data_IF_546157541639
#
_entry.id   IF_546157541639
#
_cell.length_a   1.000
_cell.length_b   1.000
_cell.length_c   1.000
_cell.angle_alpha   90.00
_cell.angle_beta   90.00
_cell.angle_gamma   90.00
#
_symmetry.space_group_name_H-M   'P 1'
#
loop_
_entity.id
_entity.type
_entity.pdbx_description
1 polymer ?
#
# COMPACT_ATOMS: atom_id res chain seq x y z
N UNK A 1 -3.48 0.24 -3.27
CA UNK A 1 -4.79 0.65 -2.77
C UNK A 1 -4.88 2.12 -2.48
N UNK A 2 -6.53 2.23 -3.45
CA UNK A 2 -6.72 3.20 -3.65
C UNK A 2 -7.45 3.77 -2.44
N UNK A 3 -7.31 5.37 -1.63
CA UNK A 3 -7.71 6.13 -0.56
C UNK A 3 -8.92 6.82 -1.29
N UNK A 4 -10.05 6.38 -0.58
CA UNK A 4 -11.33 7.64 -0.70
C UNK A 4 -11.02 8.24 0.38
N UNK A 5 -12.30 8.87 0.13
CA UNK A 5 -13.22 9.79 1.52
C UNK A 5 -14.14 8.53 1.81
N UNK A 6 -13.66 8.20 3.60
CA UNK A 6 -15.21 7.10 4.01
C UNK A 6 -16.05 7.88 4.82
N UNK A 7 -15.86 9.62 5.27
CA UNK A 7 -16.51 10.35 6.24
C UNK A 7 -18.02 9.77 5.48
N UNK A 8 -18.48 9.49 4.36
CA UNK A 8 -20.11 9.59 4.01
C UNK A 8 -20.59 8.08 4.63
N UNK A 9 -19.85 7.00 4.07
CA UNK A 9 -20.33 5.86 4.31
C UNK A 9 -20.11 5.85 5.56
N UNK A 10 -19.25 5.66 7.09
CA UNK A 10 -18.90 5.56 8.23
C UNK A 10 -20.24 6.70 8.58
N UNK A 11 -20.45 7.85 8.14
CA UNK A 11 -21.83 8.17 8.69
C UNK A 11 -23.26 7.61 8.55
N UNK A 12 -23.36 7.33 7.51
CA UNK A 12 -24.31 6.24 6.66
C UNK A 12 -24.68 4.88 8.10
N UNK A 13 -23.14 4.05 8.50
CA UNK A 13 -23.16 3.26 9.12
C UNK A 13 -23.66 3.69 10.74
N UNK A 14 -23.32 4.71 10.97
CA UNK A 14 -23.24 4.85 12.79
C UNK A 14 -25.19 5.50 12.57
N UNK A 15 -25.56 5.96 11.48
CA UNK A 15 -27.02 6.00 11.38
C UNK A 15 -27.81 4.65 11.36
N UNK A 16 -27.11 4.33 10.77
CA UNK A 16 -27.91 2.66 10.81
C UNK A 16 -28.23 1.94 11.80
N UNK A 17 -26.76 2.32 13.13
CA UNK A 17 -26.28 1.79 14.00
C UNK A 17 -27.12 2.51 15.74
N UNK A 18 -28.04 3.45 15.00
CA UNK A 18 -27.95 4.81 15.93
C UNK A 18 -26.78 4.72 17.03
N UNK A 19 -25.42 5.05 16.47
CA UNK A 19 -24.60 5.39 17.25
C UNK A 19 -23.98 6.89 17.01
N UNK A 20 -23.45 7.13 18.10
CA UNK A 20 -23.13 8.73 18.29
C UNK A 20 -21.65 8.96 17.42
N UNK A 21 -21.64 9.97 16.38
CA UNK A 21 -20.23 9.91 15.50
C UNK A 21 -19.82 11.52 15.66
N UNK A 22 -18.99 11.58 16.52
CA UNK A 22 -17.73 12.53 16.62
C UNK A 22 -17.01 12.87 15.47
N UNK A 23 -17.10 13.86 14.55
CA UNK A 23 -16.09 14.21 13.64
C UNK A 23 -14.88 15.25 14.02
N UNK A 24 -13.03 14.74 13.99
CA UNK A 24 -12.44 15.84 14.56
C UNK A 24 -11.83 15.87 12.94
N UNK A 25 -11.43 17.12 12.50
CA UNK A 25 -10.68 17.22 11.47
C UNK A 25 -9.33 17.72 11.82
N UNK A 26 -8.00 17.59 10.90
CA UNK A 26 -6.77 18.33 11.50
C UNK A 26 -6.34 18.65 10.14
N UNK A 27 -5.67 19.69 9.77
CA UNK A 27 -4.83 19.80 9.24
C UNK A 27 -3.48 19.28 9.07
N UNK A 28 -2.40 19.61 7.77
CA UNK A 28 -1.10 19.34 7.55
C UNK A 28 -0.15 20.10 8.47
N UNK A 29 0.36 19.39 9.50
CA UNK A 29 1.09 20.35 10.11
C UNK A 29 2.38 21.01 10.04
N UNK A 30 2.69 20.94 8.55
CA UNK A 30 4.06 21.95 7.92
C UNK A 30 3.29 21.76 6.82
N UNK A 31 3.72 22.64 5.44
CA UNK A 31 3.01 22.62 4.29
C UNK A 31 3.74 21.66 3.33
N UNK A 32 3.33 21.54 2.25
CA UNK A 32 3.60 20.88 1.27
C UNK A 32 3.68 21.48 0.19
N UNK A 33 5.23 21.85 -0.79
CA UNK A 33 4.61 22.46 -1.79
C UNK A 33 5.97 21.62 -2.55
N UNK A 34 5.08 22.20 -4.06
CA UNK A 34 5.57 21.27 -5.34
C UNK A 34 6.88 22.02 -6.10
N UNK A 35 7.90 21.63 -6.05
CA UNK A 35 9.06 22.39 -7.05
C UNK A 35 8.70 22.60 -8.47
N UNK A 36 9.35 24.19 -9.22
CA UNK A 36 8.48 24.34 -10.73
C UNK A 36 9.11 23.96 -11.46
N UNK A 37 10.58 22.93 -10.95
CA UNK A 37 11.01 21.88 -12.24
C UNK A 37 11.05 21.14 -11.86
N UNK A 38 11.60 20.09 -12.84
CA UNK A 38 12.01 18.52 -12.47
C UNK A 38 13.15 18.57 -11.85
N UNK A 39 13.79 17.31 -11.25
CA UNK A 39 15.14 16.94 -10.61
C UNK A 39 16.11 16.86 -12.67
N UNK A 40 15.13 16.15 -13.27
CA UNK A 40 15.88 16.22 -14.42
C UNK A 40 17.08 15.28 -14.65
N UNK A 41 17.89 15.31 -13.63
CA UNK A 41 19.35 14.25 -13.76
C UNK A 41 19.38 13.85 -12.27
N UNK A 42 19.93 12.56 -12.30
CA UNK A 42 20.00 12.14 -10.72
C UNK A 42 21.27 12.78 -9.73
N UNK A 43 22.18 13.42 -10.91
CA UNK A 43 23.30 14.11 -10.18
C UNK A 43 23.31 15.20 -9.35
N UNK A 44 21.57 15.97 -9.39
CA UNK A 44 21.09 16.93 -8.80
C UNK A 44 20.54 16.69 -7.46
N UNK A 45 20.39 15.27 -7.00
CA UNK A 45 19.84 14.88 -6.26
C UNK A 45 20.44 15.57 -4.53
N UNK A 46 20.23 16.09 -3.49
CA UNK A 46 19.91 16.74 -2.10
C UNK A 46 19.89 16.08 -1.01
N UNK A 47 20.75 16.11 -0.01
CA UNK A 47 20.59 14.97 1.05
C UNK A 47 19.16 15.28 1.56
N UNK A 48 18.59 14.40 2.50
CA UNK A 48 17.87 13.96 2.66
C UNK A 48 15.98 14.39 1.82
N UNK A 49 16.68 14.39 -0.02
CA UNK A 49 16.18 13.38 -1.16
C UNK A 49 15.35 11.78 -0.70
N UNK A 50 14.35 11.73 -1.20
CA UNK A 50 13.47 10.79 -1.31
C UNK A 50 12.86 10.06 -2.77
N UNK A 51 13.44 9.37 -3.70
CA UNK A 51 13.61 9.25 -4.63
C UNK A 51 13.12 7.83 -5.11
N UNK A 52 11.18 7.96 -5.31
CA UNK A 52 10.55 7.20 -5.39
C UNK A 52 10.02 5.91 -6.90
N UNK A 53 10.53 4.97 -6.79
CA UNK A 53 10.32 3.56 -7.97
C UNK A 53 9.38 2.86 -7.29
N UNK A 54 9.08 2.37 -8.80
CA UNK A 54 7.91 1.62 -8.43
C UNK A 54 8.09 -0.19 -8.55
N UNK A 55 9.29 -0.09 -8.76
CA UNK A 55 10.41 -1.54 -8.87
C UNK A 55 11.58 -2.05 -8.32
N UNK A 56 11.34 -3.17 -7.85
CA UNK A 56 13.11 -3.63 -7.05
C UNK A 56 13.72 -3.10 -8.11
N UNK A 57 13.90 -3.73 -9.02
CA UNK A 57 14.66 -3.74 -10.14
C UNK A 57 15.44 -1.39 -10.54
N UNK A 58 14.29 -0.91 -10.53
CA UNK A 58 14.34 0.79 -10.29
C UNK A 58 15.32 0.98 -9.44
N UNK A 59 14.70 0.58 -8.07
CA UNK A 59 15.45 0.96 -6.80
C UNK A 59 16.81 0.53 -7.23
N UNK A 60 17.51 -0.53 -7.46
CA UNK A 60 18.72 -0.97 -7.29
C UNK A 60 19.59 0.07 -8.77
N UNK A 61 18.23 0.54 -10.05
CA UNK A 61 19.60 1.23 -11.01
C UNK A 61 19.41 2.56 -10.38
N UNK A 62 18.79 2.87 -9.68
CA UNK A 62 18.48 4.40 -9.81
C UNK A 62 19.99 4.65 -8.53
N UNK A 63 19.80 3.64 -7.50
CA UNK A 63 20.81 3.58 -7.02
C UNK A 63 22.25 3.35 -7.02
N UNK A 64 22.60 2.72 -8.03
CA UNK A 64 24.01 2.96 -8.75
C UNK A 64 23.79 3.79 -9.23
N UNK A 65 23.11 4.27 -10.15
CA UNK A 65 23.57 5.43 -10.92
C UNK A 65 24.10 6.69 -9.99
N UNK A 66 22.88 7.43 -9.10
CA UNK A 66 23.49 8.22 -7.85
C UNK A 66 24.53 7.68 -7.47
N UNK A 67 25.04 6.42 -7.07
CA UNK A 67 26.19 6.10 -6.09
C UNK A 67 27.57 6.42 -7.09
N UNK A 68 27.29 6.39 -8.48
CA UNK A 68 28.31 6.28 -9.46
C UNK A 68 28.43 7.93 -9.53
N UNK A 69 27.63 8.68 -9.93
CA UNK A 69 27.93 10.36 -10.46
C UNK A 69 28.01 11.20 -9.49
N UNK A 70 27.29 10.57 -8.05
CA UNK A 70 27.70 11.53 -7.04
C UNK A 70 28.52 10.61 -5.61
N UNK A 71 29.02 11.64 -4.46
CA UNK A 71 29.41 11.26 -3.57
C UNK A 71 28.75 10.82 -2.50
N UNK A 72 27.33 10.69 -2.99
CA UNK A 72 25.98 10.19 -1.42
C UNK A 72 26.09 8.65 -1.64
N UNK A 73 26.03 8.38 -0.46
CA UNK A 73 25.18 6.72 -0.35
C UNK A 73 23.72 6.88 0.00
N UNK A 74 23.18 5.64 -0.39
CA UNK A 74 21.93 5.41 -1.26
C UNK A 74 21.12 4.44 -0.05
N UNK A 75 20.40 4.71 1.03
CA UNK A 75 19.30 3.49 1.50
C UNK A 75 18.10 3.10 0.88
N UNK A 76 17.97 1.72 1.05
CA UNK A 76 16.68 1.23 -0.03
C UNK A 76 15.77 0.93 0.77
N UNK A 77 14.43 0.96 0.35
CA UNK A 77 13.47 0.02 0.71
C UNK A 77 12.26 0.06 0.22
N UNK A 78 12.21 -1.70 0.13
CA UNK A 78 10.76 -1.32 -0.67
C UNK A 78 10.10 -2.74 -0.06
N UNK A 79 8.77 -2.75 -0.15
CA UNK A 79 7.92 -3.96 -0.16
C UNK A 79 8.62 -5.06 0.58
N UNK A 80 8.61 -6.05 -0.10
CA UNK A 80 9.70 -7.34 0.23
C UNK A 80 10.60 -7.54 1.15
N UNK A 81 10.85 -6.25 1.80
CA UNK A 81 12.64 -6.15 2.97
C UNK A 81 11.66 -6.75 4.16
N UNK A 82 12.81 -7.28 4.75
CA UNK A 82 12.36 -8.01 6.30
C UNK A 82 12.24 -6.32 7.27
N UNK A 83 11.00 -6.53 8.22
CA UNK A 83 10.53 -4.96 8.89
C UNK A 83 11.71 -4.85 9.61
N UNK A 84 12.78 -6.04 9.84
CA UNK A 84 13.77 -5.26 10.95
C UNK A 84 14.91 -4.63 9.81
N UNK A 85 15.33 -4.88 9.07
CA UNK A 85 16.15 -4.43 7.85
C UNK A 85 15.59 -3.00 7.37
N UNK A 86 14.09 -2.76 6.98
CA UNK A 86 13.74 -1.87 6.69
C UNK A 86 13.67 -0.30 8.16
N UNK A 87 13.56 -0.67 9.50
CA UNK A 87 13.59 -0.12 10.16
C UNK A 87 15.43 0.42 10.07
N UNK A 88 16.17 -0.28 10.30
CA UNK A 88 17.51 -0.22 9.90
C UNK A 88 18.14 0.85 8.88
N UNK A 89 17.48 0.74 7.94
CA UNK A 89 17.70 1.88 6.89
C UNK A 89 16.86 2.69 6.78
N UNK A 90 15.78 2.99 8.04
CA UNK A 90 15.76 3.94 8.18
C UNK A 90 15.82 4.75 9.34
N UNK A 91 16.73 4.10 9.84
CA UNK A 91 17.80 4.83 11.04
C UNK A 91 18.67 5.04 10.43
N UNK A 92 19.35 4.60 9.65
CA UNK A 92 20.51 4.97 9.18
C UNK A 92 20.22 6.42 8.02
N UNK A 93 19.06 6.41 7.31
CA UNK A 93 18.42 7.50 6.36
C UNK A 93 18.29 9.08 7.74
N UNK A 94 18.08 8.70 9.00
CA UNK A 94 17.56 9.71 9.14
C UNK A 94 18.98 10.20 10.54
N UNK A 95 19.81 9.39 10.34
CA UNK A 95 21.10 10.46 11.06
C UNK A 95 21.63 11.08 10.53
N UNK A 96 21.89 12.28 11.38
CA UNK A 96 22.53 13.43 10.75
C UNK A 96 24.18 13.46 10.20
N UNK A 97 24.72 12.43 10.64
CA UNK A 97 26.40 12.25 10.60
C UNK A 97 26.75 11.19 10.17
N UNK A 98 26.07 10.82 9.12
CA UNK A 98 26.34 9.48 8.24
C UNK A 98 26.47 9.77 6.60
N UNK A 99 27.08 8.84 5.70
CA UNK A 99 27.23 9.53 4.17
C UNK A 99 25.53 8.62 3.45
N UNK A 100 24.93 8.48 4.12
CA UNK A 100 23.79 7.94 3.91
C UNK A 100 22.47 8.65 4.05
N UNK A 101 22.73 9.72 3.18
CA UNK A 101 21.82 10.95 2.80
C UNK A 101 20.40 10.83 1.79
N UNK A 102 20.50 9.86 0.96
CA UNK A 102 19.70 9.30 -0.20
C UNK A 102 18.51 8.25 0.20
N UNK A 103 17.58 8.39 0.11
CA UNK A 103 16.47 6.97 0.52
C UNK A 103 16.12 6.90 -1.01
N UNK A 104 15.61 5.47 -1.50
CA UNK A 104 15.35 5.09 -2.71
C UNK A 104 14.40 4.04 -1.95
N UNK A 105 13.12 4.14 -2.10
CA UNK A 105 11.80 3.54 -2.45
C UNK A 105 11.08 3.54 -2.67
N UNK A 106 10.05 2.18 -2.64
CA UNK A 106 9.07 2.23 -3.33
C UNK A 106 7.12 2.92 -2.12
N UNK A 107 6.31 2.58 -2.92
CA UNK A 107 5.20 2.73 -2.08
C UNK A 107 4.92 2.38 -0.75
N UNK A 108 6.03 1.54 -0.72
CA UNK A 108 6.42 0.78 0.89
C UNK A 108 6.75 2.02 1.89
N UNK A 109 7.08 2.98 1.48
CA UNK A 109 7.06 4.22 2.55
C UNK A 109 6.38 5.09 2.70
N UNK A 110 5.16 4.99 1.84
CA UNK A 110 3.94 5.74 2.34
C UNK A 110 3.13 5.38 3.86
N UNK A 111 3.84 4.44 4.45
CA UNK A 111 2.80 4.04 5.85
C UNK A 111 4.51 3.14 6.43
N UNK A 112 4.13 3.13 8.01
CA UNK A 112 4.80 2.59 9.12
C UNK A 112 5.93 2.85 9.22
N UNK A 113 6.48 4.18 8.95
CA UNK A 113 8.15 4.38 8.88
C UNK A 113 8.27 5.59 9.55
N UNK A 114 9.06 6.83 10.58
CA UNK A 114 9.38 7.39 10.31
C UNK A 114 10.62 7.88 9.88
N UNK A 115 10.15 8.92 9.08
CA UNK A 115 11.75 9.09 7.73
C UNK A 115 11.70 11.41 7.80
N UNK A 116 12.79 11.48 7.97
CA UNK A 116 13.14 13.00 7.89
C UNK A 116 12.93 13.19 6.42
N UNK A 117 12.40 12.97 5.19
CA UNK A 117 12.44 13.34 3.92
C UNK A 117 12.04 14.86 4.30
N UNK A 118 13.07 15.69 3.61
CA UNK A 118 12.72 16.78 2.88
C UNK A 118 12.27 17.06 2.13
N UNK A 119 12.47 15.99 0.43
CA UNK A 119 12.00 16.24 -0.62
C UNK A 119 11.71 15.25 -1.21
N UNK A 120 10.39 14.67 -1.64
CA UNK A 120 9.84 13.60 -2.26
C UNK A 120 10.08 13.80 -4.20
N UNK A 121 11.32 12.70 -4.70
CA UNK A 121 11.12 12.98 -5.81
C UNK A 121 10.22 11.56 -6.83
N UNK A 122 10.18 11.64 -7.42
CA UNK A 122 8.39 10.21 -8.31
C UNK A 122 9.41 10.28 -9.48
N UNK A 123 10.28 9.13 -9.67
CA UNK A 123 10.72 8.76 -11.04
C UNK A 123 10.20 7.81 -11.80
N UNK A 124 8.64 7.75 -11.63
CA UNK A 124 7.65 7.64 -13.07
C UNK A 124 6.45 7.67 -11.98
N UNK A 125 5.32 7.70 -13.11
CA UNK A 125 3.77 7.45 -12.10
C UNK A 125 3.33 5.82 -12.53
N UNK A 126 4.09 5.21 -13.03
CA UNK A 126 3.87 3.84 -13.61
C UNK A 126 4.15 2.81 -12.74
N UNK A 127 3.06 1.71 -12.46
CA UNK A 127 3.24 0.74 -11.82
C UNK A 127 3.07 -0.39 -12.20
N UNK A 128 4.18 -1.61 -12.12
CA UNK A 128 3.53 -2.87 -12.90
C UNK A 128 2.78 -3.14 -11.33
N UNK A 129 1.66 -4.07 -11.91
CA UNK A 129 1.31 -5.24 -10.97
C UNK A 129 0.77 -6.65 -11.54
N UNK A 130 0.23 -7.24 -10.28
CA UNK A 130 -0.49 -8.49 -11.18
C UNK A 130 -1.61 -8.43 -12.04
N UNK A 131 -2.04 -7.00 -12.79
CA UNK A 131 -3.06 -6.43 -13.61
C UNK A 131 -2.14 -5.79 -14.51
N UNK A 132 -0.97 -5.35 -14.91
CA UNK A 132 -0.20 -4.91 -15.74
C UNK A 132 0.40 -3.56 -15.67
N UNK A 133 0.73 -2.63 -16.17
CA UNK A 133 1.15 -1.69 -16.02
C UNK A 133 0.00 -0.72 -16.14
N UNK A 134 -0.14 0.32 -15.04
CA UNK A 134 -1.38 1.18 -14.64
C UNK A 134 -0.17 2.24 -13.68
N UNK A 135 -1.11 3.73 -14.25
CA UNK A 135 -0.63 4.58 -13.30
C UNK A 135 -1.32 4.72 -12.25
N UNK A 136 -0.37 5.11 -10.99
CA UNK A 136 -0.73 5.67 -9.64
C UNK A 136 -1.81 6.31 -9.26
N UNK A 137 -2.77 6.13 -8.56
CA UNK A 137 -3.51 6.91 -8.41
C UNK A 137 -3.30 8.09 -7.45
N UNK A 138 -4.57 9.28 -8.10
CA UNK A 138 -4.14 10.74 -6.99
C UNK A 138 -4.12 10.56 -5.64
N UNK A 139 -4.58 9.58 -5.19
CA UNK A 139 -4.76 9.52 -3.60
C UNK A 139 -3.38 8.82 -3.02
N UNK A 140 -2.55 8.07 -3.76
CA UNK A 140 -1.50 7.24 -3.82
C UNK A 140 -0.36 8.40 -3.80
N UNK A 141 -0.60 9.01 -4.60
CA UNK A 141 0.88 10.36 -5.18
C UNK A 141 0.67 11.08 -3.98
N UNK A 142 -0.58 11.23 -2.97
CA UNK A 142 -0.51 12.17 -2.14
C UNK A 142 -0.17 11.49 -0.41
N UNK A 143 -0.33 10.14 -0.51
CA UNK A 143 -0.09 9.41 0.28
C UNK A 143 1.57 9.45 0.33
N UNK A 144 2.27 9.39 -0.78
CA UNK A 144 4.10 9.62 -0.90
C UNK A 144 4.51 10.68 -1.02
N UNK A 145 3.86 11.78 -1.50
CA UNK A 145 4.32 13.01 -1.11
C UNK A 145 3.92 13.94 -0.23
N UNK A 146 3.18 13.26 0.81
CA UNK A 146 3.11 13.31 1.85
C UNK A 146 3.68 13.47 3.45
N UNK A 147 5.13 12.57 2.95
CA UNK A 147 5.60 12.20 3.92
C UNK A 147 6.91 12.52 3.69
N UNK A 148 7.10 13.75 2.94
CA UNK A 148 7.75 14.76 2.73
C UNK A 148 7.93 15.96 4.09
N UNK A 149 8.80 16.76 4.77
CA UNK A 149 7.94 17.66 6.17
C UNK A 149 7.61 17.11 7.30
N UNK A 150 7.32 15.62 7.69
CA UNK A 150 6.38 15.08 8.64
C UNK A 150 6.93 16.15 9.93
N UNK A 151 5.90 15.86 10.92
CA UNK A 151 6.37 16.23 12.29
C UNK A 151 7.53 15.97 12.90
N UNK A 152 8.47 16.38 13.42
CA UNK A 152 9.98 15.70 13.66
C UNK A 152 10.93 16.06 12.61
N UNK A 153 10.69 16.23 11.67
CA UNK A 153 12.00 16.56 10.85
C UNK A 153 12.02 18.33 10.95
N UNK A 154 13.78 18.23 10.70
CA UNK A 154 14.16 19.33 10.96
C UNK A 154 13.50 20.40 9.66
N UNK A 155 13.13 20.07 8.75
CA UNK A 155 12.63 21.11 7.97
C UNK A 155 11.35 21.36 7.59
N UNK A 156 10.91 22.72 7.55
CA UNK A 156 10.38 23.63 7.69
C UNK A 156 9.03 23.56 6.90
N UNK A 157 9.45 23.30 5.68
CA UNK A 157 8.16 22.71 4.20
C UNK A 157 8.52 21.31 3.87
N UNK A 158 7.91 20.49 3.71
CA UNK A 158 7.87 19.35 2.76
C UNK A 158 7.97 20.07 0.63
N UNK A 159 8.80 19.59 0.48
CA UNK A 159 8.98 19.77 -0.95
C UNK A 159 8.74 18.35 -1.53
N UNK A 160 7.75 18.43 -2.87
CA UNK A 160 7.79 17.16 -4.03
C UNK A 160 8.32 17.82 -5.00
N UNK A 161 9.18 17.09 -6.28
CA UNK A 161 8.92 16.60 -7.65
C UNK A 161 8.91 15.83 -8.47
N UNK A 162 9.23 15.73 -9.68
CA UNK A 162 9.69 14.51 -10.27
C UNK A 162 10.90 14.73 -11.09
N UNK A 163 11.17 13.51 -11.64
CA UNK A 163 12.75 13.06 -12.47
C UNK A 163 12.58 13.94 -13.47
N UNK A 164 11.26 13.32 -13.87
CA UNK A 164 11.19 14.04 -15.81
C UNK A 164 10.20 15.08 -15.49
N UNK A 165 10.75 15.74 -16.45
CA UNK A 165 9.93 17.30 -16.77
C UNK A 165 7.80 17.54 -17.40
N UNK A 166 8.23 15.70 -18.09
CA UNK A 166 6.59 15.69 -18.64
C UNK A 166 5.90 15.48 -17.44
N UNK A 167 6.29 14.26 -16.60
CA UNK A 167 5.52 14.06 -15.10
C UNK A 167 5.11 15.04 -14.26
N UNK A 168 5.76 16.50 -14.73
CA UNK A 168 5.99 17.17 -13.29
C UNK A 168 3.81 17.69 -13.37
N UNK A 169 3.21 18.13 -14.30
CA UNK A 169 1.68 18.50 -14.20
C UNK A 169 1.25 17.20 -14.21
N UNK A 170 1.22 16.21 -14.08
CA UNK A 170 0.49 15.01 -13.47
C UNK A 170 0.60 15.39 -11.82
N UNK A 171 1.66 15.18 -11.28
CA UNK A 171 2.15 15.57 -9.87
C UNK A 171 1.09 16.50 -9.46
N UNK A 172 1.14 17.88 -10.35
CA UNK A 172 0.62 18.98 -9.97
C UNK A 172 -0.97 18.89 -10.05
N UNK A 173 -1.80 18.25 -10.71
CA UNK A 173 -2.91 17.71 -10.94
C UNK A 173 -3.33 16.29 -9.65
N UNK A 174 -2.98 15.72 -9.57
CA UNK A 174 -2.83 14.90 -8.41
C UNK A 174 -2.94 15.68 -6.82
N UNK A 175 -2.30 16.22 -6.33
CA UNK A 175 -1.99 17.24 -5.42
C UNK A 175 -2.87 18.22 -5.46
N UNK A 176 -3.76 18.64 -6.35
CA UNK A 176 -4.70 19.05 -6.35
C UNK A 176 -6.18 18.83 -6.53
N UNK A 177 -6.14 17.52 -6.85
CA UNK A 177 -7.91 17.03 -7.04
C UNK A 177 -8.20 16.03 -6.05
N UNK A 178 -9.43 16.24 -5.18
CA UNK A 178 -10.04 15.74 -4.09
C UNK A 178 -10.08 14.58 -4.46
N UNK A 179 -9.90 14.04 -3.29
CA UNK A 179 -9.77 12.40 -2.75
C UNK A 179 -11.34 12.18 -3.41
N UNK A 180 -11.71 11.13 -4.22
CA UNK A 180 -13.35 10.73 -4.32
C UNK A 180 -13.83 9.96 -2.77
N UNK A 181 -15.50 10.12 -2.67
CA UNK A 181 -15.93 9.14 -1.91
C UNK A 181 -15.77 7.85 -2.07
N UNK A 182 -15.54 6.96 -1.05
CA UNK A 182 -16.02 5.28 -1.36
C UNK A 182 -17.53 5.33 -0.97
N UNK A 183 -17.37 4.39 -2.59
CA UNK A 183 -18.78 4.09 -2.37
C UNK A 183 -18.85 2.71 -2.09
N UNK A 184 -18.32 1.45 -1.48
CA UNK A 184 -18.80 0.55 -0.96
C UNK A 184 -18.12 -0.07 -0.31
N UNK A 185 -18.38 -0.59 0.93
CA UNK A 185 -17.47 -1.68 1.76
C UNK A 185 -17.05 -2.73 1.54
N UNK A 186 -15.89 -3.44 1.71
CA UNK A 186 -16.05 -4.44 1.38
C UNK A 186 -15.95 -5.93 3.29
N UNK A 187 -17.23 -6.63 2.86
CA UNK A 187 -17.39 -7.78 3.72
C UNK A 187 -16.84 -9.00 3.16
N UNK A 188 -16.04 -9.60 4.09
CA UNK A 188 -15.45 -10.78 4.41
C UNK A 188 -16.30 -12.28 5.37
N UNK A 189 -17.19 -13.09 4.93
CA UNK A 189 -17.74 -14.21 5.90
C UNK A 189 -16.71 -15.07 6.86
N UNK A 190 -17.55 -14.81 8.14
CA UNK A 190 -16.94 -15.37 8.94
C UNK A 190 -17.14 -16.82 9.55
N UNK A 191 -16.37 -17.41 10.10
CA UNK A 191 -16.26 -19.21 10.13
C UNK A 191 -17.35 -19.38 10.33
N UNK A 192 -18.36 -19.13 11.17
CA UNK A 192 -19.78 -19.71 11.49
C UNK A 192 -20.72 -19.05 10.05
N UNK A 193 -20.81 -18.09 9.26
CA UNK A 193 -21.08 -18.22 8.38
C UNK A 193 -20.80 -19.40 7.33
N UNK A 194 -19.55 -19.60 7.40
CA UNK A 194 -19.41 -20.89 6.36
C UNK A 194 -19.23 -22.08 6.50
N UNK A 195 -19.06 -21.94 8.22
CA UNK A 195 -19.49 -23.69 9.00
C UNK A 195 -21.20 -23.64 8.73
N UNK A 196 -22.27 -22.59 9.04
CA UNK A 196 -23.65 -22.95 8.88
C UNK A 196 -24.02 -23.42 7.17
N UNK A 197 -23.44 -22.52 6.35
CA UNK A 197 -23.87 -22.74 4.93
C UNK A 197 -23.17 -24.29 4.79
N UNK A 198 -22.18 -25.01 4.69
CA UNK A 198 -21.71 -26.15 4.73
C UNK A 198 -22.73 -27.09 5.13
N UNK A 199 -22.91 -26.88 6.44
CA UNK A 199 -23.96 -27.75 7.11
C UNK A 199 -24.88 -27.78 6.63
N UNK A 200 -25.91 -27.12 6.00
CA UNK A 200 -27.32 -27.01 5.02
C UNK A 200 -26.69 -27.55 3.35
N UNK A 201 -25.42 -27.52 2.91
CA UNK A 201 -25.20 -27.75 1.71
C UNK A 201 -24.81 -29.26 1.65
N UNK A 202 -25.07 -30.35 2.74
CA UNK A 202 -24.96 -31.23 2.40
C UNK A 202 -24.29 -32.29 1.47
N UNK A 203 -23.05 -31.93 2.12
CA UNK A 203 -22.21 -33.20 1.65
C UNK A 203 -21.59 -33.12 0.05
N UNK A 204 -22.24 -32.03 -0.67
CA UNK A 204 -21.43 -32.61 -2.13
C UNK A 204 -20.59 -31.73 -2.48
N UNK A 205 -20.24 -30.71 -1.62
CA UNK A 205 -19.40 -29.02 -1.92
C UNK A 205 -17.83 -29.44 -1.41
N UNK A 206 -17.19 -29.50 -2.03
CA UNK A 206 -15.45 -29.16 -1.62
C UNK A 206 -15.15 -27.90 -1.04
N UNK A 207 -14.59 -28.44 0.00
CA UNK A 207 -13.78 -26.76 0.73
C UNK A 207 -13.30 -25.62 -0.07
N UNK A 208 -12.89 -25.88 -1.46
CA UNK A 208 -12.01 -24.92 -2.06
C UNK A 208 -13.49 -24.68 -2.83
N UNK A 209 -14.31 -25.16 -3.11
CA UNK A 209 -15.36 -24.53 -3.94
C UNK A 209 -16.16 -23.60 -2.77
N UNK A 210 -15.92 -23.65 -1.77
CA UNK A 210 -17.28 -23.22 -0.83
C UNK A 210 -17.18 -21.60 -0.76
N UNK A 211 -16.35 -20.83 -0.74
CA UNK A 211 -16.57 -19.61 -0.79
C UNK A 211 -16.90 -18.78 -2.06
N UNK A 212 -16.30 -19.89 -3.03
CA UNK A 212 -17.33 -19.21 -4.47
C UNK A 212 -18.35 -19.49 -4.72
N UNK A 213 -18.96 -20.64 -3.99
CA UNK A 213 -20.65 -20.86 -3.65
C UNK A 213 -21.28 -19.98 -3.00
N UNK A 214 -20.24 -19.77 -1.96
CA UNK A 214 -20.98 -19.09 -0.89
C UNK A 214 -21.27 -17.39 -1.21
N UNK A 215 -20.14 -16.55 -1.81
CA UNK A 215 -20.34 -15.68 -2.76
C UNK A 215 -21.07 -15.31 -3.90
N UNK A 216 -21.77 -16.82 -4.26
CA UNK A 216 -22.35 -16.89 -5.65
C UNK A 216 -24.05 -17.06 -4.86
N UNK A 217 -24.13 -17.28 -3.87
CA UNK A 217 -25.44 -17.17 -2.89
C UNK A 217 -25.84 -16.04 -1.98
N UNK A 218 -24.74 -15.37 -1.58
CA UNK A 218 -24.50 -14.12 -1.17
C UNK A 218 -25.65 -12.98 -1.70
N UNK A 219 -26.39 -12.32 -1.01
CA UNK A 219 -27.03 -11.40 -1.38
C UNK A 219 -26.41 -10.09 -0.30
N UNK A 220 -26.52 -8.79 -0.96
CA UNK A 220 -25.41 -8.12 0.11
C UNK A 220 -26.51 -6.34 -0.33
N UNK A 221 -26.32 -5.64 0.09
CA UNK A 221 -26.90 -4.33 -0.31
C UNK A 221 -26.12 -3.75 -1.22
N UNK A 222 -26.36 -2.48 -1.99
CA UNK A 222 -25.21 -1.94 -3.03
C UNK A 222 -24.54 -1.65 -2.32
N UNK A 223 -24.19 -0.79 -0.90
CA UNK A 223 -22.90 -0.26 -0.41
C UNK A 223 -21.97 -1.17 -0.21
N UNK A 224 -22.12 -3.06 -0.23
CA UNK A 224 -21.10 -3.21 0.32
C UNK A 224 -20.76 -4.93 -1.05
N UNK A 225 -19.72 -4.89 -0.55
CA UNK A 225 -18.85 -5.85 -1.61
C UNK A 225 -18.39 -7.10 -0.91
N UNK A 226 -17.92 -8.47 -1.84
CA UNK A 226 -17.74 -9.53 -1.08
C UNK A 226 -16.12 -8.96 -1.38
N UNK A 227 -15.40 -8.95 -0.24
CA UNK A 227 -13.80 -8.94 -0.66
C UNK A 227 -13.00 -10.61 -1.14
N UNK A 228 -12.08 -9.59 -1.99
CA UNK A 228 -11.05 -10.95 -2.96
C UNK A 228 -10.71 -11.75 -2.08
N UNK A 229 -10.88 -13.34 -2.14
CA UNK A 229 -11.09 -14.44 -1.78
C UNK A 229 -10.36 -15.21 -2.53
N UNK A 230 -9.12 -15.09 -3.94
CA UNK A 230 -8.37 -15.61 -4.09
C UNK A 230 -7.11 -16.24 -3.40
N UNK A 231 -6.79 -15.54 -2.25
CA UNK A 231 -5.25 -16.28 -1.78
C UNK A 231 -6.33 -17.41 -0.52
N UNK A 232 -7.48 -17.42 -0.16
CA UNK A 232 -8.49 -18.28 0.66
C UNK A 232 -8.66 -19.54 -0.17
N UNK A 233 -8.79 -19.24 -1.23
CA UNK A 233 -9.07 -19.80 -2.63
C UNK A 233 -8.01 -21.55 -2.93
N UNK A 234 -7.26 -19.92 -3.01
CA UNK A 234 -5.68 -20.97 -3.70
C UNK A 234 -4.87 -22.02 -2.77
N UNK A 235 -4.83 -21.48 -1.34
CA UNK A 235 -4.75 -22.37 -0.10
C UNK A 235 -5.62 -23.61 0.22
N UNK A 236 -6.78 -23.18 -0.01
CA UNK A 236 -7.79 -24.24 0.25
C UNK A 236 -7.65 -25.69 -0.63
N UNK A 237 -7.26 -24.84 -2.10
CA UNK A 237 -7.12 -25.75 -3.07
C UNK A 237 -5.92 -26.34 -2.79
N UNK A 238 -4.77 -25.93 -2.13
CA UNK A 238 -3.36 -26.43 -1.98
C UNK A 238 -3.47 -27.77 -0.81
N UNK A 239 -4.93 -27.47 -0.02
CA UNK A 239 -4.60 -28.18 1.18
C UNK A 239 -5.36 -29.89 0.73
N UNK A 240 -6.06 -29.61 -0.40
CA UNK A 240 -7.01 -30.52 -1.01
C UNK A 240 -6.32 -31.70 -0.88
N UNK A 241 -4.87 -32.22 -0.41
CA UNK A 241 -4.22 -33.37 -0.48
C UNK A 241 -4.57 -34.26 1.30
N UNK A 242 -3.89 -33.69 2.01
CA UNK A 242 -4.36 -33.42 3.57
C UNK A 242 -5.38 -33.00 4.23
N UNK A 243 -6.41 -32.16 3.47
CA UNK A 243 -7.77 -32.03 4.08
C UNK A 243 -8.11 -33.27 5.17
N UNK A 244 -8.05 -34.17 4.93
CA UNK A 244 -8.83 -35.59 4.99
C UNK A 244 -8.42 -35.84 6.67
N UNK A 245 -7.49 -35.03 7.20
CA UNK A 245 -7.05 -35.20 8.64
C UNK A 245 -7.23 -33.94 9.27
N UNK A 246 -8.08 -32.96 8.88
CA UNK A 246 -8.00 -31.41 9.32
C UNK A 246 -9.61 -31.53 9.75
N UNK A 247 -9.97 -30.90 10.54
CA UNK A 247 -11.36 -30.20 10.74
C UNK A 247 -11.52 -28.95 10.29
N UNK A 248 -12.77 -29.13 10.35
CA UNK A 248 -13.10 -27.62 9.13
C UNK A 248 -12.74 -25.73 9.70
N UNK A 249 -12.62 -26.10 10.88
CA UNK A 249 -11.87 -25.09 11.98
C UNK A 249 -10.67 -25.39 11.35
N UNK A 250 -10.16 -26.19 11.18
CA UNK A 250 -8.49 -26.28 11.36
C UNK A 250 -8.20 -25.55 9.44
N UNK A 251 -8.88 -26.17 8.50
CA UNK A 251 -8.89 -25.48 6.98
C UNK A 251 -9.66 -24.88 7.08
N UNK A 252 -10.37 -24.04 7.88
CA UNK A 252 -10.47 -22.49 8.04
C UNK A 252 -9.57 -21.26 8.28
N UNK A 253 -8.87 -21.51 9.14
CA UNK A 253 -7.59 -21.32 9.87
C UNK A 253 -6.85 -21.28 8.59
N UNK A 254 -6.28 -22.39 8.50
CA UNK A 254 -5.41 -22.17 7.28
C UNK A 254 -4.65 -21.32 6.36
N UNK A 255 -6.50 -21.02 5.74
CA UNK A 255 -6.53 -20.66 4.19
C UNK A 255 -6.67 -19.23 4.63
N UNK A 256 -6.80 -18.49 6.24
CA UNK A 256 -7.13 -17.21 6.45
C UNK A 256 -5.42 -16.87 6.95
N UNK A 257 -4.02 -18.03 7.01
CA UNK A 257 -3.09 -17.58 6.89
C UNK A 257 -2.64 -16.71 6.10
N UNK A 258 -1.77 -15.33 6.13
CA UNK A 258 -0.87 -14.67 5.21
C UNK A 258 -0.28 -15.78 4.51
N UNK A 259 0.02 -15.80 3.32
CA UNK A 259 1.03 -16.53 2.52
C UNK A 259 0.93 -15.73 0.89
N UNK A 260 2.40 -15.67 1.13
CA UNK A 260 2.73 -15.17 0.03
C UNK A 260 2.44 -16.73 -1.58
N UNK A 261 1.29 -16.41 -1.80
CA UNK A 261 0.98 -17.33 -3.22
C UNK A 261 1.76 -17.49 -4.13
N UNK A 262 2.43 -16.66 -4.80
CA UNK A 262 3.61 -16.38 -5.66
C UNK A 262 5.08 -17.11 -5.53
N UNK A 263 5.51 -17.38 -4.00
CA UNK A 263 6.27 -17.98 -3.91
C UNK A 263 6.03 -19.93 -3.95
N UNK A 264 6.46 -20.52 -4.98
CA UNK A 264 6.48 -21.98 -4.35
C UNK A 264 7.15 -22.85 -3.75
N UNK A 265 8.25 -21.84 -2.55
CA UNK A 265 8.57 -22.54 -1.78
C UNK A 265 7.91 -22.35 -0.47
N UNK A 266 6.56 -21.78 -0.41
CA UNK A 266 5.71 -21.44 0.46
C UNK A 266 3.84 -22.35 0.47
N UNK A 267 3.76 -22.39 -0.74
CA UNK A 267 3.13 -23.16 -1.50
C UNK A 267 3.20 -24.52 -1.38
#
# INVERSE_FOLDING_TARGET
MRRYDCLKMITKICQELEEDLTIKRYERLKPLQVEEESLRDLKYVQPKDCIIAFSRRSVYEIKNRIEESTSYRCCMIYGSLPSYTRQRQAELFNEENNNFDILIATDAVGMGMNLNIRRVVFSSFLKYDRYGQHQISASQVKQIAGRAGRRGSPYHHGLCTTLEDCDLQYLRHCLEKPLGDMQQMGLFPLYEHLNSFMNLAKETLEFYNMLTRFKESSCMDDEYFMCDVEQFETVAFALRSISTGLSFKERFNFCMAPVNIKNRDVM
#
